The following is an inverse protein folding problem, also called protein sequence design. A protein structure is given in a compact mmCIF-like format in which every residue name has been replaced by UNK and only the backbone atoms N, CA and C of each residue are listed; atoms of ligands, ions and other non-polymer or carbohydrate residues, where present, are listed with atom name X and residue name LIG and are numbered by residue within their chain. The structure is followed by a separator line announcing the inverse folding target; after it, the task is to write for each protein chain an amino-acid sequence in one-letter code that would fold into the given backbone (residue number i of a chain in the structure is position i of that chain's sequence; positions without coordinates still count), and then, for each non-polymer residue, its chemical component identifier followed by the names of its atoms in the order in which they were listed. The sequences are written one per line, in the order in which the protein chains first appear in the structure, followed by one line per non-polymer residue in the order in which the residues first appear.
data_IF_087193960028
#
_entry.id   IF_087193960028
#
_cell.length_a   1.000
_cell.length_b   1.000
_cell.length_c   1.000
_cell.angle_alpha   90.00
_cell.angle_beta   90.00
_cell.angle_gamma   90.00
#
_symmetry.space_group_name_H-M   'P 1'
#
loop_
_entity.id
_entity.type
_entity.pdbx_description
1 polymer ?
#
# COMPACT_ATOMS: atom_id res chain seq x y z
N UNK A 1 4.51 4.52 31.73
CA UNK A 1 6.37 4.05 31.71
C UNK A 1 6.87 4.76 30.73
N UNK A 2 8.19 5.03 30.32
CA UNK A 2 8.64 5.33 28.52
C UNK A 2 8.73 3.87 28.30
N UNK A 3 9.26 3.00 29.52
CA UNK A 3 9.80 2.00 28.44
C UNK A 3 8.41 1.11 27.50
N UNK A 4 7.61 0.85 28.88
CA UNK A 4 6.47 0.12 28.27
C UNK A 4 5.96 0.79 26.87
N UNK A 5 5.62 2.52 26.36
CA UNK A 5 5.70 2.98 25.37
C UNK A 5 6.10 2.86 24.49
N UNK A 6 7.53 3.34 24.52
CA UNK A 6 8.88 2.40 23.84
C UNK A 6 8.83 1.21 23.00
N UNK A 7 8.40 0.49 23.89
CA UNK A 7 8.37 -1.63 23.43
C UNK A 7 7.54 -1.69 23.05
N UNK A 8 5.74 -1.27 23.37
CA UNK A 8 5.01 -1.08 21.90
C UNK A 8 4.94 -0.46 21.06
N UNK A 9 5.57 0.75 20.57
CA UNK A 9 5.71 1.23 19.65
C UNK A 9 6.80 0.51 18.53
N UNK A 10 7.95 0.24 19.20
CA UNK A 10 8.80 -0.39 18.67
C UNK A 10 7.91 -1.69 18.02
N UNK A 11 7.34 -2.83 18.75
CA UNK A 11 7.32 -3.96 18.26
C UNK A 11 5.89 -3.45 17.39
N UNK A 12 4.87 -2.76 17.12
CA UNK A 12 4.52 -2.47 16.35
C UNK A 12 4.94 -2.37 14.96
N UNK A 13 5.95 -0.77 15.00
CA UNK A 13 6.33 -0.79 13.71
C UNK A 13 7.08 -1.97 13.30
N UNK A 14 7.79 -2.45 13.58
CA UNK A 14 8.32 -3.49 13.55
C UNK A 14 7.39 -4.66 12.70
N UNK A 15 6.07 -4.91 13.26
CA UNK A 15 5.23 -5.97 13.24
C UNK A 15 4.40 -5.34 11.90
N UNK A 16 4.02 -3.82 11.61
CA UNK A 16 3.97 -3.34 10.28
C UNK A 16 4.46 -3.63 9.21
N UNK A 17 6.02 -3.48 9.56
CA UNK A 17 6.68 -3.93 8.03
C UNK A 17 6.97 -5.64 8.10
N UNK A 18 6.96 -6.89 8.86
CA UNK A 18 7.60 -7.78 8.95
C UNK A 18 6.16 -8.84 8.79
N UNK A 19 5.38 -8.22 10.15
CA UNK A 19 3.88 -9.57 10.36
C UNK A 19 3.04 -9.12 9.29
N UNK A 20 2.69 -10.48 8.49
CA UNK A 20 1.49 -10.12 7.35
C UNK A 20 0.15 -10.01 8.06
N UNK A 21 0.06 -10.16 9.87
CA UNK A 21 -1.45 -10.86 10.34
C UNK A 21 -1.23 -8.98 11.55
N UNK A 22 -0.18 -8.11 10.68
CA UNK A 22 -0.44 -7.06 12.30
C UNK A 22 -1.74 -6.63 12.91
N UNK A 23 -1.34 -6.92 14.45
CA UNK A 23 -2.87 -5.67 14.43
C UNK A 23 -2.66 -4.72 15.00
N UNK A 24 -3.44 -3.72 14.90
CA UNK A 24 -3.67 -2.16 14.96
C UNK A 24 -3.27 -1.94 16.20
N UNK A 25 -2.36 -1.39 16.70
CA UNK A 25 -1.97 -0.78 18.23
C UNK A 25 -3.41 0.20 18.09
N UNK A 26 -3.69 -0.21 19.82
CA UNK A 26 -4.72 0.90 20.43
C UNK A 26 -4.25 1.55 20.80
N UNK A 27 -3.97 3.21 20.45
CA UNK A 27 -2.88 4.06 20.79
C UNK A 27 -3.68 4.76 22.51
N UNK A 28 -4.83 4.09 22.93
CA UNK A 28 -4.99 4.50 24.25
C UNK A 28 -4.43 3.35 25.23
N UNK A 29 -3.35 2.12 24.63
CA UNK A 29 -2.28 1.45 25.39
C UNK A 29 -1.27 2.93 25.90
N UNK A 30 -1.34 3.47 25.38
CA UNK A 30 -0.12 4.66 25.43
C UNK A 30 -0.32 6.21 26.44
N UNK A 31 0.69 6.08 27.28
CA UNK A 31 0.49 7.54 27.90
C UNK A 31 0.51 8.79 26.66
N UNK A 32 0.24 9.39 27.42
CA UNK A 32 -0.84 10.69 26.75
C UNK A 32 0.27 10.92 25.05
N UNK A 33 1.35 11.81 25.94
CA UNK A 33 2.56 11.94 25.21
C UNK A 33 3.11 11.27 23.96
N UNK A 34 2.92 9.90 23.91
CA UNK A 34 3.05 9.00 22.89
C UNK A 34 2.15 8.37 21.78
N UNK A 35 0.74 8.77 22.32
CA UNK A 35 -0.39 8.94 22.00
C UNK A 35 -0.25 9.11 20.18
N UNK A 36 0.76 10.15 20.34
CA UNK A 36 0.36 11.29 19.01
C UNK A 36 1.39 10.31 17.63
N UNK A 37 2.20 9.43 18.59
CA UNK A 37 3.02 9.02 17.55
C UNK A 37 2.74 7.24 17.37
N UNK A 38 1.70 7.30 17.99
CA UNK A 38 0.67 5.75 17.87
C UNK A 38 -0.22 6.32 16.66
N UNK A 39 -0.60 7.01 16.33
CA UNK A 39 -1.78 7.89 15.68
C UNK A 39 -0.64 7.58 14.52
N UNK A 40 0.32 8.36 14.52
CA UNK A 40 1.42 8.51 13.14
C UNK A 40 1.51 7.07 12.38
N UNK A 41 1.67 6.07 13.07
CA UNK A 41 1.99 4.65 13.14
C UNK A 41 0.85 3.97 12.74
N UNK A 42 0.11 4.24 13.00
CA UNK A 42 -1.39 3.76 12.61
C UNK A 42 -1.79 4.24 11.08
N UNK A 43 -1.67 5.44 10.80
CA UNK A 43 -1.16 5.58 9.03
C UNK A 43 -0.29 5.14 8.53
N UNK A 44 0.54 5.19 9.04
CA UNK A 44 1.87 3.95 8.38
C UNK A 44 1.37 2.89 8.35
N UNK A 45 0.75 2.24 9.33
CA UNK A 45 0.17 0.78 8.72
C UNK A 45 -1.08 0.37 7.52
N UNK A 46 -1.54 1.80 7.85
CA UNK A 46 -2.71 1.77 6.67
C UNK A 46 -2.39 1.47 5.15
N UNK A 47 -1.03 2.61 5.30
CA UNK A 47 -0.66 2.87 3.68
C UNK A 47 0.34 1.65 3.37
N UNK A 48 0.97 0.97 4.51
CA UNK A 48 1.63 -0.29 4.05
C UNK A 48 0.53 -1.34 3.31
N UNK A 49 -0.44 -1.33 4.24
CA UNK A 49 -1.46 -2.58 4.21
C UNK A 49 -2.28 -1.67 2.65
N UNK A 50 -1.95 -0.43 2.00
CA UNK A 50 -2.68 -0.41 1.00
C UNK A 50 -1.73 -1.10 -0.35
N UNK A 51 -0.19 -0.62 -0.02
CA UNK A 51 0.35 -1.07 -1.48
C UNK A 51 0.50 -2.06 -1.30
N UNK A 52 0.40 -2.75 -0.06
CA UNK A 52 0.89 -4.64 -0.26
C UNK A 52 -0.39 -4.91 -1.04
N UNK A 53 -1.93 -4.33 -0.41
CA UNK A 53 -3.25 -4.98 -1.64
C UNK A 53 -3.09 -4.70 -2.97
N UNK A 54 -2.14 -3.62 -3.25
CA UNK A 54 -2.61 -3.02 -4.61
C UNK A 54 -1.46 -3.72 -5.27
N UNK A 55 -0.20 -3.70 -4.97
CA UNK A 55 0.97 -4.68 -5.03
C UNK A 55 0.61 -5.92 -5.35
N UNK A 56 -0.32 -6.68 -4.90
CA UNK A 56 -0.65 -8.04 -4.93
C UNK A 56 -1.47 -8.40 -6.42
N UNK A 57 -2.60 -6.90 -6.25
CA UNK A 57 -3.42 -7.12 -7.00
C UNK A 57 -2.91 -7.20 -8.98
N UNK A 58 -1.74 -5.92 -8.94
CA UNK A 58 -1.11 -5.72 -9.80
C UNK A 58 -0.32 -7.10 -10.42
N UNK A 59 0.44 -7.67 -9.51
CA UNK A 59 1.06 -9.00 -9.71
C UNK A 59 0.25 -10.11 -10.17
N UNK A 60 -1.00 -10.04 -9.90
CA UNK A 60 -2.27 -10.63 -10.09
C UNK A 60 -2.41 -10.34 -11.69
N UNK A 61 -2.35 -9.37 -12.73
CA UNK A 61 -3.16 -8.55 -13.43
C UNK A 61 -4.15 -8.37 -13.28
N UNK A 62 -4.71 -7.88 -12.46
CA UNK A 62 -5.58 -7.65 -11.82
C UNK A 62 -5.91 -6.01 -11.64
N UNK A 63 -6.76 -5.81 -13.04
CA UNK A 63 -6.55 -4.28 -12.95
C UNK A 63 -7.57 -3.27 -12.73
N UNK A 64 -8.69 -4.45 -12.45
CA UNK A 64 -10.06 -4.06 -12.19
C UNK A 64 -10.12 -2.85 -10.97
N UNK A 65 -10.28 -1.86 -10.70
CA UNK A 65 -11.64 -1.46 -9.25
C UNK A 65 -10.52 -0.79 -8.37
N UNK A 66 -9.65 -1.36 -7.89
CA UNK A 66 -8.54 -1.11 -6.69
C UNK A 66 -7.84 0.51 -6.65
N UNK A 67 -7.74 1.17 -6.32
CA UNK A 67 -6.91 2.23 -6.59
C UNK A 67 -6.67 3.23 -4.85
N UNK A 68 -5.30 2.89 -4.75
CA UNK A 68 -5.09 3.54 -3.40
C UNK A 68 -5.21 5.28 -2.89
N UNK A 69 -5.20 5.48 -1.74
CA UNK A 69 -5.64 6.63 -1.51
C UNK A 69 -4.26 7.60 -2.28
N UNK A 70 -4.85 9.03 -2.42
CA UNK A 70 -3.64 10.08 -2.78
C UNK A 70 -3.14 10.49 -2.25
N UNK A 71 -2.79 10.57 -0.91
CA UNK A 71 -2.15 10.98 0.00
C UNK A 71 -0.53 9.68 0.36
N UNK A 72 -1.11 8.41 -0.48
CA UNK A 72 -0.42 7.58 -0.30
C UNK A 72 1.06 7.30 -1.43
N UNK A 73 2.05 7.96 -0.85
CA UNK A 73 2.74 8.14 -1.76
C UNK A 73 3.72 7.08 -1.94
N UNK A 74 3.80 5.66 -0.80
CA UNK A 74 4.07 4.91 -1.18
C UNK A 74 3.58 3.85 -2.31
N UNK A 75 2.50 4.32 -3.02
CA UNK A 75 1.96 3.67 -4.03
C UNK A 75 2.09 4.47 -5.53
N UNK A 76 3.10 5.09 -5.40
CA UNK A 76 3.03 6.30 -6.69
C UNK A 76 3.91 5.60 -7.64
N UNK A 77 4.49 4.97 -7.51
CA UNK A 77 4.84 4.09 -8.87
C UNK A 77 4.43 2.74 -8.87
N UNK A 78 3.64 2.55 -8.17
CA UNK A 78 2.61 1.33 -8.82
C UNK A 78 1.63 1.48 -9.32
N UNK A 79 1.14 2.93 -9.34
CA UNK A 79 0.13 3.71 -9.80
C UNK A 79 0.45 3.98 -11.40
N UNK A 80 2.28 4.20 -11.60
CA UNK A 80 2.61 4.13 -13.25
C UNK A 80 2.55 2.82 -13.80
N UNK A 81 3.23 1.65 -12.49
CA UNK A 81 3.07 0.49 -13.52
C UNK A 81 1.10 0.14 -14.03
N UNK A 82 0.59 0.59 -13.06
CA UNK A 82 -0.33 0.37 -13.50
C UNK A 82 -1.12 0.67 -14.60
N UNK A 83 -1.32 2.17 -14.84
CA UNK A 83 -1.11 2.88 -16.15
C UNK A 83 -0.10 2.14 -17.52
N UNK A 84 0.81 1.75 -17.34
CA UNK A 84 1.16 1.24 -18.36
C UNK A 84 1.11 -0.07 -18.61
N UNK A 85 0.50 -1.29 -17.56
CA UNK A 85 -0.19 -1.88 -17.88
C UNK A 85 -1.58 -1.91 -19.25
N UNK A 86 -2.02 -1.26 -17.83
CA UNK A 86 -3.44 -0.97 -18.87
C UNK A 86 -3.52 -0.51 -20.44
N UNK A 87 -2.09 0.27 -20.88
CA UNK A 87 -1.58 0.73 -22.04
C UNK A 87 -1.44 -0.53 -22.65
N UNK A 88 -0.59 -1.34 -22.55
CA UNK A 88 -0.09 -2.65 -22.91
C UNK A 88 -0.94 -3.67 -23.34
N UNK A 89 -2.59 -3.50 -22.31
CA UNK A 89 -3.54 -4.61 -22.74
C UNK A 89 -4.10 -3.53 -23.96
N UNK A 90 -4.69 -2.42 -23.66
CA UNK A 90 -5.46 -1.89 -24.72
C UNK A 90 -4.50 -2.16 -26.12
N UNK A 91 -3.29 -1.53 -25.96
CA UNK A 91 -2.60 -2.42 -27.79
C UNK A 91 -2.49 -3.86 -28.28
N UNK A 92 -2.71 -4.79 -27.28
CA UNK A 92 -2.68 -5.87 -27.46
C UNK A 92 -4.21 -6.41 -27.73
N UNK A 93 -4.96 -5.65 -27.49
CA UNK A 93 -6.55 -5.82 -27.85
C UNK A 93 -6.82 -5.51 -29.23
N UNK A 94 -5.82 -4.44 -29.65
CA UNK A 94 -6.16 -3.73 -30.79
C UNK A 94 -5.22 -4.32 -31.92
N UNK A 95 -4.30 -4.73 -31.46
CA UNK A 95 -3.32 -5.99 -32.45
C UNK A 95 -4.14 -7.52 -32.68
N UNK A 96 -5.20 -7.72 -31.64
CA UNK A 96 -5.43 -9.00 -31.90
C UNK A 96 -7.09 -8.40 -32.92
N UNK A 97 -7.53 -7.22 -33.05
CA UNK A 97 -8.22 -6.99 -33.72
C UNK A 97 -7.66 -6.78 -35.33
N UNK A 98 -6.75 -6.97 -35.25
CA UNK A 98 -6.26 -6.82 -37.15
C UNK A 98 -5.30 -5.36 -36.88
N UNK A 99 -5.50 -4.39 -35.77
CA UNK A 99 -5.08 -3.43 -35.84
C UNK A 99 -3.55 -2.79 -36.17
N UNK A 100 -2.62 -3.57 -37.16
CA UNK A 100 -1.13 -3.33 -36.83
C UNK A 100 -0.60 -1.94 -37.84
N UNK A 101 -1.66 -0.78 -37.15
CA UNK A 101 -1.19 0.71 -37.38
C UNK A 101 -0.44 0.87 -35.55
N UNK A 102 -1.14 0.43 -34.96
CA UNK A 102 0.03 0.58 -33.66
C UNK A 102 1.00 0.23 -32.78
N UNK A 103 1.97 1.03 -33.29
CA UNK A 103 3.57 0.59 -33.15
C UNK A 103 3.58 1.14 -31.51
N UNK A 104 4.19 0.29 -30.80
CA UNK A 104 4.89 0.33 -29.58
C UNK A 104 5.96 1.30 -29.83
#
# INVERSE_FOLDING_TARGET
MEEKNCKLLFEYLRDILYDPKVKTLDVNELDEPYQKLGLGLNYLERAVKEMKAYSAALSKGDLSGFTPSRENFLCENLKNIHANLNHLTWQAKQVAKGDYSQTV
#
